data_IF_074810663790
#
_entry.id   IF_074810663790
#
_cell.length_a   1.000
_cell.length_b   1.000
_cell.length_c   1.000
_cell.angle_alpha   90.00
_cell.angle_beta   90.00
_cell.angle_gamma   90.00
#
_symmetry.space_group_name_H-M   'P 1'
#
loop_
_entity.id
_entity.type
_entity.pdbx_description
1 polymer ?
#
# COMPACT_ATOMS: atom_id res chain seq x y z
N UNK A 1 1.30 -4.53 -12.24
CA UNK A 1 2.04 -6.06 -11.22
C UNK A 1 0.56 -6.67 -10.98
N UNK A 2 1.23 -8.05 -10.79
CA UNK A 2 -0.10 -9.10 -9.88
C UNK A 2 -0.30 -8.61 -8.45
N UNK A 3 -1.23 -9.64 -7.94
CA UNK A 3 -1.65 -9.29 -6.73
C UNK A 3 -0.86 -9.50 -5.31
N UNK A 4 0.38 -10.64 -6.08
CA UNK A 4 1.03 -11.27 -5.36
C UNK A 4 2.17 -10.12 -4.97
N UNK A 5 2.92 -9.10 -5.95
CA UNK A 5 3.50 -8.37 -6.35
C UNK A 5 3.39 -6.99 -5.17
N UNK A 6 1.49 -7.11 -5.54
CA UNK A 6 1.13 -5.45 -4.64
C UNK A 6 1.26 -5.87 -3.22
N UNK A 7 0.79 -6.87 -2.81
CA UNK A 7 0.75 -7.42 -1.42
C UNK A 7 2.54 -7.26 -0.86
N UNK A 8 3.52 -7.76 -1.75
CA UNK A 8 4.90 -7.54 -1.17
C UNK A 8 5.66 -6.26 -1.15
N UNK A 9 4.69 -5.10 -2.03
CA UNK A 9 5.19 -3.61 -2.16
C UNK A 9 4.34 -3.17 -1.03
N UNK A 10 3.25 -3.70 -0.79
CA UNK A 10 2.42 -3.13 0.00
C UNK A 10 3.28 -3.54 1.58
N UNK A 11 3.66 -4.28 1.88
CA UNK A 11 4.64 -5.11 3.23
C UNK A 11 5.85 -3.87 3.46
N UNK A 12 6.18 -3.54 2.24
CA UNK A 12 7.90 -3.22 1.88
C UNK A 12 7.33 -1.65 2.33
N UNK A 13 6.61 -1.08 2.03
CA UNK A 13 6.32 0.31 2.02
C UNK A 13 5.76 0.65 3.50
N UNK A 14 4.91 -0.16 4.28
CA UNK A 14 4.66 -0.16 5.56
C UNK A 14 5.70 -0.58 6.59
N UNK A 15 6.80 -1.35 6.09
CA UNK A 15 7.78 -1.17 6.62
C UNK A 15 8.49 -0.37 6.55
N UNK A 16 8.94 0.09 5.80
CA UNK A 16 9.47 1.34 5.66
C UNK A 16 8.68 2.89 6.30
N UNK A 17 7.50 2.75 6.13
CA UNK A 17 6.73 3.58 7.07
C UNK A 17 6.77 3.42 8.21
N UNK A 18 7.07 2.41 9.01
CA UNK A 18 7.35 2.31 10.63
C UNK A 18 8.21 2.55 10.62
N UNK A 19 9.71 2.53 10.06
CA UNK A 19 11.18 2.61 9.96
C UNK A 19 11.17 4.57 9.79
N UNK A 20 10.51 4.96 9.18
CA UNK A 20 10.27 6.31 8.59
C UNK A 20 10.12 7.32 10.60
N UNK A 21 8.48 6.66 10.85
CA UNK A 21 8.14 6.94 12.34
C UNK A 21 9.08 6.79 13.57
N UNK A 22 9.70 5.50 13.56
CA UNK A 22 10.54 5.06 14.39
C UNK A 22 12.31 6.08 14.74
N UNK A 23 12.18 6.44 13.18
CA UNK A 23 14.02 7.36 13.14
C UNK A 23 13.52 8.73 13.19
N UNK A 24 11.62 9.50 13.59
CA UNK A 24 11.45 10.45 13.77
C UNK A 24 11.81 11.44 12.53
N UNK A 25 11.54 10.71 11.30
CA UNK A 25 11.97 11.32 9.79
C UNK A 25 10.84 12.38 10.07
N UNK A 26 11.67 13.43 9.32
CA UNK A 26 10.11 14.27 8.84
C UNK A 26 8.22 14.52 8.56
N UNK A 27 7.67 15.13 8.91
CA UNK A 27 6.42 14.58 8.89
C UNK A 27 6.13 14.06 7.41
N UNK A 28 6.58 15.54 6.61
CA UNK A 28 6.29 15.48 5.26
C UNK A 28 6.46 13.95 4.36
N UNK A 29 7.74 13.97 5.16
CA UNK A 29 8.14 12.37 4.60
C UNK A 29 7.35 11.23 4.92
N UNK A 30 6.90 11.11 5.91
CA UNK A 30 6.04 10.17 7.16
C UNK A 30 4.35 10.30 6.19
N UNK A 31 3.66 11.29 5.71
CA UNK A 31 2.93 11.56 4.82
C UNK A 31 2.87 11.28 3.41
N UNK A 32 4.01 11.42 3.02
CA UNK A 32 4.27 10.72 1.49
C UNK A 32 4.80 9.60 1.58
N UNK A 33 5.24 8.81 2.16
CA UNK A 33 4.88 7.42 2.55
C UNK A 33 3.60 6.80 2.36
N UNK A 34 3.08 7.53 3.71
CA UNK A 34 1.17 6.83 3.83
C UNK A 34 0.66 7.29 2.73
N UNK A 35 0.44 8.25 1.82
CA UNK A 35 -0.04 8.32 0.87
C UNK A 35 0.04 7.48 -0.23
N UNK A 36 1.54 6.79 -0.10
CA UNK A 36 1.88 6.07 -1.33
C UNK A 36 1.44 4.23 -0.98
N UNK A 37 1.33 4.29 0.05
CA UNK A 37 0.74 2.60 1.14
C UNK A 37 -0.73 2.75 0.74
N UNK A 38 -1.25 3.95 1.00
CA UNK A 38 -3.03 3.79 0.72
C UNK A 38 -2.95 3.59 -0.77
N UNK A 39 -2.44 4.61 -1.74
CA UNK A 39 -2.46 4.04 -2.99
C UNK A 39 -2.35 2.14 -3.58
N UNK A 40 -1.36 1.74 -3.06
CA UNK A 40 -0.90 0.54 -3.61
C UNK A 40 -2.31 -0.61 -2.78
N UNK A 41 -2.73 -0.16 -1.47
CA UNK A 41 -3.80 -0.81 -1.02
C UNK A 41 -5.09 -0.61 -2.04
N UNK A 42 -5.58 0.55 -2.22
CA UNK A 42 -6.38 0.68 -3.55
C UNK A 42 -6.27 -0.11 -4.31
N UNK A 43 -5.41 0.20 -5.33
CA UNK A 43 -4.61 -0.93 -6.47
C UNK A 43 -5.16 -2.09 -6.23
N UNK A 44 -3.99 -3.09 -4.71
CA UNK A 44 -4.72 -3.93 -4.41
C UNK A 44 -5.69 -4.84 -4.27
N UNK A 45 -7.01 -3.83 -3.39
CA UNK A 45 -8.40 -3.72 -3.55
C UNK A 45 -8.97 -4.00 -5.11
N UNK A 46 -8.52 -3.32 -5.86
CA UNK A 46 -9.17 -3.05 -7.51
C UNK A 46 -9.20 -4.52 -7.49
N UNK A 47 -7.87 -5.23 -8.29
CA UNK A 47 -7.65 -6.40 -8.63
C UNK A 47 -8.34 -7.29 -7.64
N UNK A 48 -8.90 -7.11 -6.25
CA UNK A 48 -9.14 -8.35 -5.74
C UNK A 48 -10.82 -8.40 -6.11
N UNK A 49 -11.28 -7.00 -6.09
CA UNK A 49 -12.75 -6.47 -5.91
C UNK A 49 -13.40 -6.86 -7.62
N UNK A 50 -12.45 -6.77 -8.65
CA UNK A 50 -12.61 -7.42 -10.05
C UNK A 50 -13.09 -8.83 -10.40
N UNK A 51 -13.03 -9.61 -9.74
CA UNK A 51 -13.22 -10.80 -9.48
C UNK A 51 -14.76 -10.74 -8.85
N UNK A 52 -15.54 -10.12 -8.28
CA UNK A 52 -16.81 -10.26 -7.36
C UNK A 52 -17.85 -9.30 -8.38
N UNK A 53 -17.13 -9.02 -9.76
CA UNK A 53 -18.76 -8.03 -10.60
C UNK A 53 -19.12 -8.90 -11.53
N UNK A 54 -19.01 -9.92 -11.93
CA UNK A 54 -20.21 -11.06 -12.41
C UNK A 54 -20.70 -12.34 -12.01
N UNK A 55 -21.63 -12.30 -11.16
CA UNK A 55 -22.29 -13.18 -10.53
C UNK A 55 -23.99 -12.26 -10.78
N UNK A 56 -25.11 -12.80 -11.79
CA UNK A 56 -26.07 -12.24 -11.88
C UNK A 56 -27.09 -12.32 -10.79
#
# INVERSE_FOLDING_TARGET
>A
MTQRELKREIENTREHLNAAIKNEREMLEILDISRQLDDLIEKYLELGTGRRKFNS
#
